data_IF_856548776190
#
_entry.id   IF_856548776190
#
_cell.length_a   1.000
_cell.length_b   1.000
_cell.length_c   1.000
_cell.angle_alpha   90.00
_cell.angle_beta   90.00
_cell.angle_gamma   90.00
#
_symmetry.space_group_name_H-M   'P 1'
#
loop_
_entity.id
_entity.type
_entity.pdbx_description
1 polymer ?
#
# COMPACT_ATOMS: atom_id res chain seq x y z
N UNK A 1 -12.34 -56.27 -17.13
CA UNK A 1 -11.33 -55.55 -18.62
C UNK A 1 -9.96 -55.65 -17.12
N UNK A 2 -8.90 -56.54 -17.86
CA UNK A 2 -7.29 -56.56 -16.80
C UNK A 2 -6.88 -55.19 -17.23
N UNK A 3 -5.65 -54.84 -16.10
CA UNK A 3 -5.12 -53.48 -16.95
C UNK A 3 -3.81 -53.95 -17.60
N UNK A 4 -3.82 -55.21 -18.30
CA UNK A 4 -3.08 -55.89 -19.91
C UNK A 4 -4.38 -55.20 -21.43
N UNK A 5 -5.39 -55.30 -20.51
CA UNK A 5 -6.24 -55.01 -21.88
C UNK A 5 -6.70 -53.52 -21.93
N UNK A 6 -6.44 -52.63 -20.85
CA UNK A 6 -6.19 -51.23 -20.93
C UNK A 6 -5.05 -50.41 -21.89
N UNK A 7 -4.25 -51.08 -21.19
CA UNK A 7 -2.87 -50.26 -21.23
C UNK A 7 -2.67 -50.38 -23.12
N UNK A 8 -2.87 -51.43 -23.41
CA UNK A 8 -2.97 -52.55 -25.35
C UNK A 8 -4.06 -51.75 -26.17
N UNK A 9 -5.14 -51.25 -25.34
CA UNK A 9 -5.86 -50.03 -26.19
C UNK A 9 -5.90 -48.68 -26.44
N UNK A 10 -4.76 -48.22 -24.81
CA UNK A 10 -4.94 -46.67 -25.04
C UNK A 10 -3.35 -46.34 -25.05
N UNK A 11 -2.44 -47.57 -25.59
CA UNK A 11 -1.03 -46.95 -25.73
C UNK A 11 -0.59 -46.10 -24.77
N UNK A 12 -1.29 -46.62 -23.14
CA UNK A 12 -0.06 -45.63 -22.30
C UNK A 12 0.85 -46.58 -21.93
N UNK A 13 1.61 -45.79 -20.79
CA UNK A 13 2.62 -46.45 -20.23
C UNK A 13 2.55 -47.19 -19.08
N UNK A 14 2.79 -48.43 -19.00
CA UNK A 14 2.02 -49.59 -17.05
C UNK A 14 2.84 -48.67 -16.21
N UNK A 15 2.94 -47.49 -15.49
CA UNK A 15 3.77 -46.86 -14.69
C UNK A 15 2.71 -46.81 -13.52
N UNK A 16 3.10 -46.78 -12.36
CA UNK A 16 1.79 -46.15 -11.58
C UNK A 16 0.89 -45.14 -11.17
N UNK A 17 1.53 -44.18 -11.99
CA UNK A 17 0.35 -43.16 -11.95
C UNK A 17 -0.72 -43.05 -12.70
N UNK A 18 -0.81 -44.27 -14.20
CA UNK A 18 -1.56 -44.97 -15.40
C UNK A 18 -2.44 -45.71 -14.72
N UNK A 19 -2.29 -46.79 -13.69
CA UNK A 19 -2.58 -48.02 -12.89
C UNK A 19 -3.91 -46.97 -11.76
N UNK A 20 -3.04 -46.21 -11.15
CA UNK A 20 -3.82 -44.95 -10.12
C UNK A 20 -4.76 -44.07 -10.86
N UNK A 21 -4.89 -43.35 -12.08
CA UNK A 21 -5.63 -42.96 -12.55
C UNK A 21 -6.80 -43.95 -13.30
N UNK A 22 -6.41 -45.07 -13.71
CA UNK A 22 -7.45 -45.91 -14.13
C UNK A 22 -8.50 -45.98 -12.57
N UNK A 23 -7.85 -46.93 -11.67
CA UNK A 23 -8.47 -47.26 -10.25
C UNK A 23 -9.44 -46.26 -9.76
N UNK A 24 -8.96 -44.98 -9.78
CA UNK A 24 -9.44 -43.57 -9.65
C UNK A 24 -11.08 -43.49 -10.28
N UNK A 25 -10.75 -43.59 -11.81
CA UNK A 25 -12.39 -43.47 -12.66
C UNK A 25 -12.95 -45.08 -12.54
N UNK A 26 -12.18 -45.70 -12.53
CA UNK A 26 -13.46 -47.21 -12.29
C UNK A 26 -14.01 -46.97 -11.24
N UNK A 27 -13.53 -46.17 -9.87
CA UNK A 27 -13.88 -46.52 -8.28
C UNK A 27 -14.93 -44.65 -8.44
N UNK A 28 -14.79 -43.58 -8.93
CA UNK A 28 -15.58 -42.44 -8.90
C UNK A 28 -16.45 -42.08 -10.30
N UNK A 29 -15.72 -42.69 -11.37
CA UNK A 29 -16.49 -42.60 -12.92
C UNK A 29 -16.02 -40.95 -13.27
N UNK A 30 -14.72 -40.66 -12.28
CA UNK A 30 -14.52 -39.29 -12.64
C UNK A 30 -13.10 -38.88 -12.41
N UNK A 31 -12.30 -38.40 -13.39
CA UNK A 31 -10.74 -37.98 -13.24
C UNK A 31 -10.47 -37.02 -12.73
N UNK A 32 -11.54 -36.24 -12.60
CA UNK A 32 -11.12 -34.64 -11.60
C UNK A 32 -11.44 -34.83 -10.28
N UNK A 33 -10.17 -33.49 -9.87
CA UNK A 33 -9.83 -33.51 -8.67
C UNK A 33 -11.51 -33.39 -7.93
N UNK A 34 -10.96 -33.88 -6.31
CA UNK A 34 -12.11 -33.53 -5.80
C UNK A 34 -12.67 -32.30 -5.06
N UNK A 35 -13.75 -32.20 -5.12
CA UNK A 35 -14.04 -29.97 -4.61
C UNK A 35 -12.81 -30.19 -3.39
N UNK A 36 -12.49 -28.47 -4.12
CA UNK A 36 -11.44 -27.74 -3.44
C UNK A 36 -10.03 -28.10 -3.29
N UNK A 37 -10.06 -29.34 -4.23
CA UNK A 37 -8.75 -30.08 -4.41
C UNK A 37 -7.96 -29.68 -5.89
N UNK A 38 -6.85 -29.35 -5.93
CA UNK A 38 -5.84 -29.14 -7.65
C UNK A 38 -5.70 -27.17 -7.48
N UNK A 39 -5.09 -26.91 -8.59
CA UNK A 39 -4.81 -26.16 -8.54
C UNK A 39 -5.86 -25.13 -9.43
N UNK A 40 -5.73 -23.65 -7.96
CA UNK A 40 -6.66 -22.67 -8.21
C UNK A 40 -6.76 -22.10 -9.57
N UNK A 41 -8.34 -21.73 -10.03
CA UNK A 41 -8.50 -21.23 -11.15
C UNK A 41 -7.30 -19.73 -11.16
N UNK A 42 -7.23 -19.65 -12.24
CA UNK A 42 -6.06 -18.58 -12.70
C UNK A 42 -7.34 -17.34 -12.89
N UNK A 43 -8.40 -17.95 -14.04
CA UNK A 43 -8.86 -16.86 -15.00
C UNK A 43 -10.66 -16.75 -13.94
N UNK A 44 -11.07 -15.75 -14.04
CA UNK A 44 -12.57 -15.30 -14.00
C UNK A 44 -13.10 -16.08 -14.91
N UNK A 45 -14.63 -16.32 -14.93
CA UNK A 45 -16.24 -16.34 -15.45
C UNK A 45 -15.99 -15.71 -16.94
N UNK A 46 -15.39 -14.56 -16.45
CA UNK A 46 -15.58 -13.28 -17.85
C UNK A 46 -14.48 -13.26 -18.68
N UNK A 47 -13.21 -13.64 -18.55
CA UNK A 47 -11.95 -13.70 -18.75
C UNK A 47 -12.09 -14.90 -19.66
N UNK A 48 -12.73 -16.02 -18.99
CA UNK A 48 -12.96 -17.19 -19.88
C UNK A 48 -13.69 -16.95 -21.57
N UNK A 49 -15.17 -16.30 -21.33
CA UNK A 49 -15.99 -16.24 -22.07
C UNK A 49 -15.09 -15.15 -22.88
N UNK A 50 -14.22 -14.19 -23.19
CA UNK A 50 -13.36 -13.47 -23.86
C UNK A 50 -12.31 -14.16 -24.17
N UNK A 51 -11.59 -15.53 -23.52
CA UNK A 51 -10.83 -16.29 -24.21
C UNK A 51 -11.54 -16.98 -25.19
N UNK A 52 -12.44 -17.57 -24.72
CA UNK A 52 -13.62 -18.83 -25.74
C UNK A 52 -13.98 -17.32 -27.20
N UNK A 53 -14.45 -16.42 -26.96
CA UNK A 53 -15.03 -15.38 -28.59
C UNK A 53 -13.54 -15.07 -29.16
N UNK A 54 -12.43 -14.62 -28.70
CA UNK A 54 -10.91 -14.71 -29.26
C UNK A 54 -10.61 -15.44 -29.90
N UNK A 55 -10.85 -17.08 -29.79
CA UNK A 55 -10.51 -18.54 -29.69
C UNK A 55 -11.52 -18.50 -30.98
N UNK A 56 -12.31 -18.26 -30.73
CA UNK A 56 -13.88 -19.15 -31.61
C UNK A 56 -13.41 -18.57 -32.91
N UNK A 57 -12.84 -17.01 -33.24
CA UNK A 57 -12.48 -16.30 -34.31
C UNK A 57 -11.34 -16.94 -35.17
N UNK A 58 -10.42 -16.90 -34.07
CA UNK A 58 -9.17 -17.61 -34.94
C UNK A 58 -8.62 -18.53 -34.26
N UNK A 59 -8.36 -20.15 -33.69
CA UNK A 59 -8.52 -21.22 -32.92
C UNK A 59 -6.52 -20.75 -33.08
N UNK A 60 -5.87 -20.68 -33.91
CA UNK A 60 -4.20 -21.17 -33.86
C UNK A 60 -3.33 -19.27 -33.35
N UNK A 61 -4.16 -18.72 -32.23
CA UNK A 61 -3.56 -17.58 -31.90
C UNK A 61 -2.62 -18.34 -30.84
N UNK A 62 -1.89 -17.21 -30.46
CA UNK A 62 -0.92 -18.08 -29.11
C UNK A 62 -0.94 -17.11 -28.08
N UNK A 63 -0.90 -17.59 -26.91
CA UNK A 63 -1.48 -17.69 -25.29
C UNK A 63 -1.07 -16.06 -25.32
N UNK A 64 0.00 -15.51 -25.54
CA UNK A 64 0.81 -13.99 -25.68
C UNK A 64 -0.09 -12.93 -26.07
N UNK A 65 -0.22 -13.71 -27.33
CA UNK A 65 -1.14 -12.55 -28.03
C UNK A 65 -3.05 -12.42 -27.62
N UNK A 66 -3.30 -13.54 -27.04
CA UNK A 66 -4.52 -13.19 -26.24
C UNK A 66 -4.67 -12.98 -25.21
N UNK A 67 -3.44 -13.19 -24.52
CA UNK A 67 -3.50 -12.29 -22.68
C UNK A 67 -3.37 -10.86 -23.10
N UNK A 68 -2.51 -9.94 -24.02
CA UNK A 68 -1.77 -8.63 -24.09
C UNK A 68 -3.53 -8.22 -25.32
N UNK A 69 -4.06 -8.75 -25.97
CA UNK A 69 -5.71 -8.33 -26.30
C UNK A 69 -6.81 -8.34 -25.19
N UNK A 70 -6.45 -9.23 -23.83
CA UNK A 70 -7.38 -9.28 -23.06
C UNK A 70 -7.20 -7.83 -22.34
N UNK A 71 -6.01 -7.17 -21.88
CA UNK A 71 -5.33 -6.13 -21.05
C UNK A 71 -5.73 -4.97 -21.83
N UNK A 72 -6.56 -5.02 -23.16
CA UNK A 72 -6.53 -3.90 -23.93
C UNK A 72 -8.11 -3.52 -23.89
N UNK A 73 -8.73 -4.74 -23.63
CA UNK A 73 -9.79 -4.78 -23.74
C UNK A 73 -10.57 -4.25 -22.21
N UNK A 74 -10.04 -4.54 -21.44
CA UNK A 74 -9.82 -4.55 -19.75
C UNK A 74 -9.62 -2.97 -19.76
N UNK A 75 -8.99 -2.20 -20.36
CA UNK A 75 -8.37 -0.59 -20.25
C UNK A 75 -9.70 0.26 -20.14
N UNK A 76 -10.56 -0.28 -21.03
CA UNK A 76 -11.61 0.26 -21.69
C UNK A 76 -13.24 -0.61 -20.73
N UNK A 77 -12.90 0.62 -19.67
CA UNK A 77 -14.82 -0.57 -18.42
C UNK A 77 -14.77 0.85 -17.66
N UNK A 78 -16.40 1.03 -18.61
CA UNK A 78 -16.98 2.49 -17.48
C UNK A 78 -17.43 2.13 -15.83
N UNK A 79 -17.38 3.09 -14.85
CA UNK A 79 -17.39 3.14 -13.68
C UNK A 79 -18.71 2.23 -12.56
N UNK A 80 -18.84 1.35 -13.23
CA UNK A 80 -20.48 1.04 -13.07
C UNK A 80 -19.98 -0.32 -12.40
N UNK A 81 -19.03 -0.98 -12.57
CA UNK A 81 -18.93 -2.30 -12.06
C UNK A 81 -17.58 -2.32 -11.70
N UNK A 82 -16.92 -1.31 -10.57
CA UNK A 82 -15.80 -1.65 -9.25
C UNK A 82 -16.05 -1.76 -8.01
N UNK A 83 -15.57 -2.74 -8.12
CA UNK A 83 -15.64 -3.86 -6.80
C UNK A 83 -15.11 -2.75 -5.62
N UNK A 84 -15.08 -2.27 -4.33
CA UNK A 84 -14.32 -1.57 -3.62
C UNK A 84 -13.04 -2.00 -3.41
N UNK A 85 -11.62 -1.99 -3.49
CA UNK A 85 -10.86 -2.53 -3.22
C UNK A 85 -9.92 -1.54 -2.24
N UNK A 86 -9.35 -2.15 -1.44
CA UNK A 86 -8.52 -1.13 -0.49
C UNK A 86 -7.06 -0.53 -0.90
N UNK A 87 -7.00 -0.75 -1.75
CA UNK A 87 -5.62 -0.45 -2.87
C UNK A 87 -5.93 -0.62 -4.46
N UNK A 88 -5.88 0.93 -5.14
CA UNK A 88 -5.79 0.53 -6.43
C UNK A 88 -4.53 0.86 -7.13
N UNK A 89 -3.82 -0.02 -7.78
CA UNK A 89 -2.54 0.29 -8.47
C UNK A 89 -0.88 -0.46 -7.28
N UNK A 90 -0.09 -0.68 -7.92
CA UNK A 90 1.15 -1.36 -7.24
C UNK A 90 1.93 0.29 -7.43
N UNK A 91 1.40 1.67 -7.89
CA UNK A 91 2.11 2.34 -7.37
C UNK A 91 2.05 3.08 -6.51
N UNK A 92 2.63 3.26 -5.31
CA UNK A 92 2.41 3.92 -4.15
C UNK A 92 3.65 4.62 -3.85
N UNK A 93 3.66 6.16 -3.85
CA UNK A 93 4.07 6.76 -3.38
C UNK A 93 4.67 6.90 -2.05
N UNK A 94 5.66 6.65 -0.83
CA UNK A 94 5.69 7.11 0.34
C UNK A 94 6.45 8.50 0.28
N UNK A 95 6.08 9.04 0.98
CA UNK A 95 6.88 10.48 1.31
C UNK A 95 6.97 10.76 3.16
N UNK A 96 8.12 11.38 2.95
CA UNK A 96 8.72 12.27 4.44
C UNK A 96 7.98 13.75 4.54
N UNK A 97 7.64 14.35 5.62
CA UNK A 97 7.26 15.60 5.76
C UNK A 97 7.32 16.31 7.35
N UNK A 98 7.77 17.57 7.79
CA UNK A 98 8.00 17.74 9.15
C UNK A 98 7.17 19.19 9.08
N UNK A 99 6.69 19.50 9.68
CA UNK A 99 6.22 21.41 9.95
C UNK A 99 6.13 21.55 11.71
N UNK A 100 6.11 22.36 11.64
CA UNK A 100 5.57 23.40 12.94
C UNK A 100 4.40 24.37 12.89
N UNK A 101 3.81 24.75 13.98
CA UNK A 101 2.60 25.60 13.85
C UNK A 101 2.92 27.21 13.20
N UNK A 102 4.50 27.74 12.52
CA UNK A 102 4.51 28.76 11.99
C UNK A 102 5.00 28.55 10.55
N UNK A 103 5.80 27.26 10.48
CA UNK A 103 6.44 26.96 9.13
C UNK A 103 6.27 25.61 8.50
N UNK A 104 6.01 25.38 6.96
CA UNK A 104 6.13 23.69 6.86
C UNK A 104 7.41 23.43 6.19
N UNK A 105 7.79 22.54 6.89
CA UNK A 105 9.11 21.59 6.65
C UNK A 105 9.15 21.35 5.21
N UNK A 106 10.21 20.70 4.86
CA UNK A 106 10.67 20.00 3.47
C UNK A 106 9.61 18.77 3.40
N UNK A 107 8.98 18.11 2.25
CA UNK A 107 8.60 17.23 1.75
C UNK A 107 9.84 16.77 0.80
N UNK A 108 9.81 15.14 1.10
CA UNK A 108 11.22 14.17 0.68
C UNK A 108 9.86 12.76 0.14
N UNK A 109 9.85 12.91 -1.26
CA UNK A 109 10.05 11.26 -1.73
C UNK A 109 10.73 10.58 -1.78
N UNK A 110 10.32 9.28 -0.56
CA UNK A 110 10.93 7.78 -0.37
C UNK A 110 11.19 7.00 -1.59
N UNK A 111 12.41 6.87 -1.68
CA UNK A 111 12.63 5.68 -3.02
C UNK A 111 12.95 4.38 -2.56
N UNK A 112 12.30 3.90 -1.50
CA UNK A 112 12.51 2.71 -0.59
C UNK A 112 11.90 2.62 0.80
N UNK A 113 11.03 1.11 1.07
CA UNK A 113 10.53 1.15 2.51
C UNK A 113 11.34 1.37 3.66
N UNK A 114 10.97 2.76 4.26
CA UNK A 114 11.60 3.14 5.55
C UNK A 114 12.35 2.43 6.60
N UNK A 115 13.48 1.98 6.21
CA UNK A 115 14.23 1.58 7.48
C UNK A 115 14.82 2.23 8.88
N UNK A 116 15.32 1.66 9.96
CA UNK A 116 15.56 3.07 10.90
C UNK A 116 17.12 3.28 10.41
N UNK A 117 17.95 2.90 9.78
CA UNK A 117 19.21 3.70 9.03
C UNK A 117 18.55 4.85 8.46
N UNK A 118 17.96 4.71 6.89
CA UNK A 118 17.04 5.65 6.11
C UNK A 118 16.33 6.42 6.92
N UNK A 119 15.93 6.39 7.74
CA UNK A 119 14.68 7.02 9.04
C UNK A 119 15.55 8.17 9.81
N UNK A 120 16.88 7.73 9.73
CA UNK A 120 18.41 8.73 10.41
C UNK A 120 18.66 9.68 9.35
N UNK A 121 18.95 9.19 8.46
CA UNK A 121 19.42 9.65 6.95
C UNK A 121 18.38 10.82 6.79
N UNK A 122 16.92 10.78 6.89
CA UNK A 122 16.31 11.42 6.14
C UNK A 122 15.95 12.55 7.35
N UNK A 123 15.96 12.23 8.64
CA UNK A 123 15.97 13.10 9.88
C UNK A 123 17.25 13.53 9.87
N UNK A 124 18.39 13.61 9.26
CA UNK A 124 19.79 14.46 8.87
C UNK A 124 19.23 15.56 7.90
N UNK A 125 19.00 14.75 6.86
CA UNK A 125 19.24 15.44 5.84
C UNK A 125 17.83 16.86 5.47
N UNK A 126 16.45 16.35 5.77
CA UNK A 126 15.49 16.93 5.99
C UNK A 126 15.18 17.69 7.09
N UNK A 127 14.89 17.06 8.10
CA UNK A 127 14.89 17.70 9.60
C UNK A 127 15.45 18.69 10.40
N UNK A 128 16.81 18.75 10.03
CA UNK A 128 17.60 19.39 11.03
C UNK A 128 18.20 20.60 10.10
N UNK A 129 17.91 20.60 9.08
CA UNK A 129 17.82 21.91 7.87
C UNK A 129 16.91 22.62 8.34
N UNK A 130 15.72 21.97 8.31
CA UNK A 130 14.29 22.82 8.34
C UNK A 130 14.40 23.25 9.99
N UNK A 131 14.87 22.80 11.27
CA UNK A 131 14.92 23.58 12.30
C UNK A 131 16.08 24.52 12.37
N UNK A 132 16.79 24.10 11.77
CA UNK A 132 18.09 25.47 11.36
C UNK A 132 17.43 26.77 11.02
N UNK A 133 16.52 26.36 9.71
CA UNK A 133 15.89 27.33 9.11
C UNK A 133 15.30 28.18 9.61
N UNK A 134 14.33 27.05 10.80
CA UNK A 134 13.20 28.06 11.55
C UNK A 134 13.52 28.82 12.58
N UNK A 135 15.13 28.21 13.08
CA UNK A 135 15.56 29.02 14.31
C UNK A 135 14.88 28.70 15.63
N UNK A 136 14.58 27.29 15.83
CA UNK A 136 13.98 27.05 16.72
C UNK A 136 14.24 26.66 18.20
N UNK A 137 15.75 26.16 17.91
CA UNK A 137 16.62 26.49 18.66
C UNK A 137 16.40 25.23 19.95
N UNK A 138 16.97 25.36 21.12
CA UNK A 138 16.71 24.13 21.65
C UNK A 138 15.36 23.73 22.30
N UNK A 139 14.41 25.21 22.12
CA UNK A 139 13.32 24.68 22.62
C UNK A 139 12.19 24.08 21.63
N UNK A 140 12.48 23.60 20.44
CA UNK A 140 11.98 22.47 19.88
C UNK A 140 11.75 21.24 19.72
N UNK A 141 10.39 20.77 20.33
CA UNK A 141 9.77 19.52 21.21
C UNK A 141 10.02 18.44 19.81
N UNK A 142 10.41 17.57 19.71
CA UNK A 142 10.11 16.69 18.26
C UNK A 142 9.16 15.82 18.81
N UNK A 143 7.97 15.91 17.91
CA UNK A 143 7.02 14.48 17.85
C UNK A 143 7.18 13.81 16.84
N UNK A 144 7.18 12.64 16.56
CA UNK A 144 7.08 11.32 16.02
C UNK A 144 6.32 10.30 16.38
N UNK A 145 5.88 9.37 15.35
CA UNK A 145 5.07 8.29 15.67
C UNK A 145 6.17 7.40 16.37
N UNK A 146 5.06 6.72 17.51
CA UNK A 146 5.41 5.88 18.79
C UNK A 146 5.66 4.18 18.43
N UNK A 147 4.38 3.84 17.51
CA UNK A 147 3.96 2.32 17.01
C UNK A 147 5.01 1.98 16.07
N UNK A 148 5.83 2.81 15.56
CA UNK A 148 6.69 2.54 14.18
C UNK A 148 8.30 1.60 14.89
N UNK A 149 8.35 0.66 14.82
CA UNK A 149 9.65 0.10 15.16
C UNK A 149 10.88 0.75 15.01
N UNK A 150 10.34 1.35 13.81
CA UNK A 150 11.76 2.05 12.99
C UNK A 150 12.26 3.60 13.75
N UNK A 151 10.98 4.20 14.24
CA UNK A 151 11.18 5.43 14.96
C UNK A 151 11.38 4.94 16.34
N UNK A 152 11.13 4.07 17.01
CA UNK A 152 12.01 3.46 18.04
C UNK A 152 12.53 3.02 18.47
N UNK A 153 12.92 2.64 17.52
CA UNK A 153 14.96 1.97 17.39
C UNK A 153 15.92 2.33 18.66
N UNK A 154 16.54 1.60 18.83
CA UNK A 154 17.71 2.15 19.90
C UNK A 154 18.92 3.36 19.26
N UNK A 155 18.58 2.71 17.61
CA UNK A 155 20.05 3.96 16.93
C UNK A 155 19.26 5.03 16.75
N UNK A 156 17.66 5.57 16.83
CA UNK A 156 17.32 6.72 16.64
C UNK A 156 17.39 7.41 17.86
N UNK A 157 16.66 6.72 19.16
CA UNK A 157 16.74 7.05 20.63
C UNK A 157 18.21 7.49 20.83
N UNK A 158 18.91 7.17 20.56
CA UNK A 158 20.55 7.15 20.40
C UNK A 158 20.84 8.34 20.21
N UNK A 159 20.78 8.58 18.71
CA UNK A 159 20.66 9.55 17.76
C UNK A 159 20.72 11.41 18.17
N UNK A 160 18.57 10.75 18.22
CA UNK A 160 18.23 12.26 19.05
C UNK A 160 18.42 12.60 20.17
N UNK A 161 19.18 12.02 21.22
CA UNK A 161 19.93 11.99 22.30
C UNK A 161 21.26 12.93 21.96
N UNK A 162 21.99 12.40 21.04
CA UNK A 162 23.57 12.86 20.89
C UNK A 162 23.14 14.40 20.26
N UNK A 163 22.18 14.27 19.43
CA UNK A 163 22.13 15.68 18.63
C UNK A 163 21.19 17.23 19.68
N UNK A 164 21.45 16.61 20.96
CA UNK A 164 20.19 17.47 22.32
C UNK A 164 18.58 17.68 21.62
N UNK A 165 18.16 16.74 21.04
CA UNK A 165 17.18 16.93 20.37
C UNK A 165 15.93 16.22 21.43
N UNK A 166 14.75 16.94 22.26
CA UNK A 166 14.20 16.72 22.81
C UNK A 166 12.81 16.11 22.06
N UNK A 167 12.15 15.49 22.50
CA UNK A 167 11.16 14.60 21.98
C UNK A 167 10.05 14.56 22.80
N UNK A 168 8.91 14.89 22.46
CA UNK A 168 7.33 14.64 23.22
C UNK A 168 7.07 12.95 23.53
N UNK A 169 7.33 13.14 25.16
CA UNK A 169 6.45 11.83 25.56
C UNK A 169 4.57 11.91 25.28
N UNK A 170 4.22 11.21 24.15
CA UNK A 170 3.00 11.07 24.00
C UNK A 170 2.67 9.44 23.97
N UNK A 171 1.50 8.81 24.24
CA UNK A 171 0.52 7.55 24.13
C UNK A 171 0.94 6.81 22.64
N UNK A 172 1.80 5.22 22.30
CA UNK A 172 1.61 5.03 21.44
C UNK A 172 -0.17 4.62 21.05
N UNK A 173 -0.29 4.36 19.63
CA UNK A 173 -1.29 4.06 18.93
C UNK A 173 -2.46 5.42 18.88
N UNK A 174 -2.27 6.46 19.12
CA UNK A 174 -3.51 7.66 19.05
C UNK A 174 -3.14 8.91 18.04
N UNK A 175 -3.45 8.18 16.55
CA UNK A 175 -2.60 9.03 15.08
C UNK A 175 -3.89 10.37 15.40
N UNK A 176 -5.03 10.44 16.05
CA UNK A 176 -5.77 11.13 16.54
C UNK A 176 -4.96 12.37 16.88
N UNK A 177 -4.11 12.54 17.74
CA UNK A 177 -3.41 13.38 18.54
C UNK A 177 -1.85 14.33 17.29
N UNK A 178 -1.87 13.47 16.44
CA UNK A 178 -0.53 13.79 15.61
C UNK A 178 -1.18 14.57 14.15
N UNK A 179 -0.61 15.85 14.46
CA UNK A 179 -1.57 16.77 13.66
C UNK A 179 -1.19 16.70 12.26
N UNK A 180 0.31 15.79 11.75
CA UNK A 180 1.04 15.49 10.63
C UNK A 180 -0.23 14.71 9.75
N UNK A 181 -0.96 14.28 10.47
CA UNK A 181 -2.13 13.02 9.71
C UNK A 181 -2.69 13.88 9.02
N UNK A 182 -3.77 14.83 9.76
CA UNK A 182 -4.25 15.97 9.27
C UNK A 182 -4.09 17.01 8.51
N UNK A 183 -2.48 16.59 8.16
CA UNK A 183 -1.90 17.55 7.52
C UNK A 183 -1.83 16.72 5.80
N UNK A 184 -1.95 15.41 6.21
CA UNK A 184 -1.35 14.60 4.89
C UNK A 184 -2.45 14.29 4.28
N UNK A 185 -4.22 14.27 5.48
CA UNK A 185 -5.31 14.32 4.86
C UNK A 185 -6.10 15.66 3.69
N UNK A 186 -5.45 16.80 4.49
CA UNK A 186 -5.05 18.08 3.02
C UNK A 186 -4.34 17.79 2.49
N UNK A 187 -3.18 17.54 2.25
CA UNK A 187 -2.75 17.16 1.04
C UNK A 187 -2.92 16.21 0.37
N UNK A 188 -3.24 15.45 0.47
CA UNK A 188 -4.09 14.20 -0.38
C UNK A 188 -5.38 14.69 -0.89
N UNK A 189 -6.13 15.74 -0.14
CA UNK A 189 -7.38 15.88 -0.57
C UNK A 189 -7.06 17.15 -1.78
N UNK A 190 -5.85 17.90 -1.88
CA UNK A 190 -5.21 19.20 -2.84
C UNK A 190 -5.01 17.94 -4.01
N UNK A 191 -4.23 16.82 -4.25
CA UNK A 191 -3.80 16.52 -4.89
C UNK A 191 -4.67 15.51 -5.51
N UNK A 192 -5.56 15.38 -4.72
CA UNK A 192 -6.51 14.68 -5.63
C UNK A 192 -7.70 15.03 -6.62
N UNK A 193 -7.57 16.46 -6.56
CA UNK A 193 -8.42 17.68 -7.15
C UNK A 193 -7.64 17.30 -8.91
N UNK A 194 -6.05 17.61 -9.10
CA UNK A 194 -5.37 17.36 -10.57
C UNK A 194 -5.37 15.71 -11.03
N UNK A 195 -5.91 15.42 -10.63
CA UNK A 195 -5.99 13.45 -11.09
C UNK A 195 -4.95 13.05 -11.66
N UNK A 196 -3.65 13.31 -10.84
CA UNK A 196 -2.68 12.82 -11.16
C UNK A 196 -2.56 11.37 -12.45
N UNK A 197 -1.77 10.95 -13.02
CA UNK A 197 -1.96 10.03 -14.24
C UNK A 197 -0.78 8.90 -14.21
N UNK A 198 0.30 9.59 -13.85
CA UNK A 198 1.62 8.73 -13.68
C UNK A 198 1.83 9.09 -12.13
N UNK A 199 3.11 8.01 -11.48
CA UNK A 199 4.31 8.44 -10.21
C UNK A 199 4.72 9.92 -10.33
N UNK A 200 5.44 10.21 -11.68
CA UNK A 200 6.25 11.23 -11.81
C UNK A 200 5.43 12.69 -11.81
N UNK A 201 4.18 12.90 -12.23
CA UNK A 201 3.19 13.43 -11.84
C UNK A 201 2.59 13.95 -10.69
N UNK A 202 2.29 12.72 -9.80
CA UNK A 202 2.00 12.06 -8.61
C UNK A 202 3.17 13.58 -7.37
N UNK A 203 4.34 12.69 -7.75
CA UNK A 203 5.30 13.22 -6.77
C UNK A 203 5.62 14.91 -7.18
N UNK A 204 5.64 15.69 -8.26
CA UNK A 204 5.58 16.65 -8.50
C UNK A 204 4.19 17.65 -7.93
N UNK A 205 3.39 16.97 -8.09
CA UNK A 205 1.84 17.96 -7.50
C UNK A 205 1.95 17.83 -5.86
N UNK A 206 2.52 16.55 -5.13
CA UNK A 206 2.92 16.53 -3.81
C UNK A 206 3.47 17.53 -3.11
N UNK A 207 5.15 17.64 -3.83
CA UNK A 207 5.38 18.74 -3.57
C UNK A 207 5.12 20.29 -3.61
N UNK A 208 4.64 20.16 -4.76
CA UNK A 208 4.24 22.03 -5.25
C UNK A 208 2.84 22.62 -4.11
N UNK A 209 1.89 21.41 -4.08
CA UNK A 209 1.22 21.48 -2.99
C UNK A 209 1.06 21.41 -1.70
N UNK A 210 2.38 20.77 -1.27
CA UNK A 210 3.28 21.20 0.33
C UNK A 210 3.22 22.36 0.46
N UNK A 211 4.06 22.92 -0.34
CA UNK A 211 4.76 24.20 -1.00
C UNK A 211 3.67 25.08 -0.68
N UNK A 212 2.78 25.17 -0.81
CA UNK A 212 1.40 25.76 -1.27
C UNK A 212 0.42 26.11 0.29
N UNK A 213 0.90 25.12 1.13
CA UNK A 213 -0.10 24.77 2.69
C UNK A 213 0.24 26.37 3.34
N UNK A 214 -1.15 27.13 3.43
CA UNK A 214 -0.29 28.29 4.16
C UNK A 214 -0.40 28.33 5.39
N UNK A 215 -0.03 29.42 6.34
CA UNK A 215 0.47 29.38 7.70
C UNK A 215 -1.02 29.22 8.67
N UNK A 216 -1.79 29.43 8.05
CA UNK A 216 -3.51 29.70 8.80
C UNK A 216 -3.74 27.89 8.81
N UNK A 217 -3.24 27.19 8.10
CA UNK A 217 -3.47 25.86 8.33
C UNK A 217 -2.89 25.22 9.21
N UNK A 218 -1.56 25.47 9.15
CA UNK A 218 -0.85 25.19 10.40
C UNK A 218 -0.74 25.15 11.72
N UNK A 219 -1.61 26.79 11.50
CA UNK A 219 -1.80 26.64 13.21
C UNK A 219 -3.08 26.62 13.78
N UNK A 220 -4.11 26.42 12.90
CA UNK A 220 -4.95 25.41 13.00
C UNK A 220 -5.09 24.01 13.61
N UNK A 221 -4.19 23.00 13.04
CA UNK A 221 -3.64 22.32 13.16
C UNK A 221 -2.99 21.53 14.79
N UNK A 222 -2.44 22.73 14.89
CA UNK A 222 -1.35 22.47 15.93
C UNK A 222 -2.27 22.99 17.51
N UNK A 223 -2.97 24.16 16.81
CA UNK A 223 -3.79 24.94 18.33
C UNK A 223 -5.27 23.71 18.32
N UNK A 224 -5.68 23.03 17.87
CA UNK A 224 -6.59 21.87 17.79
C UNK A 224 -5.86 20.56 18.83
N UNK A 225 -4.70 20.46 19.08
CA UNK A 225 -4.14 19.33 19.65
C UNK A 225 -4.44 19.34 21.06
N UNK A 226 -4.49 20.71 22.07
CA UNK A 226 -4.78 20.58 23.73
C UNK A 226 -6.15 20.21 23.55
N UNK A 227 -7.55 20.94 23.04
CA UNK A 227 -8.77 20.32 22.89
C UNK A 227 -9.14 19.35 22.48
N UNK A 228 -8.03 18.22 21.79
CA UNK A 228 -8.27 16.98 21.20
C UNK A 228 -7.79 15.99 22.46
N UNK A 229 -6.58 16.54 22.96
CA UNK A 229 -6.47 15.75 24.16
C UNK A 229 -7.00 15.71 25.44
N UNK A 230 -8.36 16.98 25.31
CA UNK A 230 -9.19 17.41 26.32
C UNK A 230 -9.91 16.48 26.57
N UNK A 231 -10.51 16.07 25.13
CA UNK A 231 -11.71 15.29 24.63
C UNK A 231 -11.15 14.01 25.05
N UNK A 232 -10.45 13.55 24.68
CA UNK A 232 -9.65 12.36 25.20
C UNK A 232 -9.83 11.62 26.68
N UNK A 233 -9.30 13.18 27.30
CA UNK A 233 -9.02 12.54 29.15
C UNK A 233 -10.64 12.63 29.22
N UNK A 234 -11.86 13.41 28.38
CA UNK A 234 -13.21 13.43 29.59
C UNK A 234 -13.82 11.86 28.64
N UNK A 235 -13.56 11.28 27.77
CA UNK A 235 -13.50 9.89 27.44
C UNK A 235 -13.14 8.94 27.97
N UNK A 236 -12.27 8.78 28.63
CA UNK A 236 -11.16 8.37 29.68
C UNK A 236 -9.93 7.75 28.72
N UNK A 237 -9.88 8.01 27.62
CA UNK A 237 -8.82 7.43 26.31
C UNK A 237 -9.50 6.25 25.80
N UNK A 238 -10.86 6.72 25.53
CA UNK A 238 -11.51 5.88 24.50
C UNK A 238 -11.03 6.94 23.19
N UNK A 239 -11.55 6.22 21.98
CA UNK A 239 -11.24 6.84 20.62
C UNK A 239 -11.77 7.84 20.70
N UNK A 240 -11.10 9.24 19.89
CA UNK A 240 -11.98 10.69 19.99
C UNK A 240 -12.35 10.39 18.21
N UNK A 241 -13.39 11.86 17.65
CA UNK A 241 -14.17 11.76 16.74
C UNK A 241 -13.28 12.51 15.85
N UNK A 242 -11.68 12.48 15.59
CA UNK A 242 -10.75 12.99 15.02
C UNK A 242 -10.00 12.05 14.09
#
# INVERSE_FOLDING_TARGET
MSLREIAAKTLLPRNYSSIYMVDKYKSTKCIGNLFGRGRKRKTTATTDRLIQRKLKYDRRKSASTVNYGLENTTSRIRPKCTIPTVKHGDDLVMVYGCFTRQRIGKLCVLDRIMDRFYYRDILEQNKLPSINHFKLGQRCIFMHEKYDPTHTSGLIKSWLKGKEIQTLSWPPYSPDFNPIENLWNELERRVKKYQPKNITELELLLIQEWNKIELPVLEKLVDSVPSQLYECIQIKGCSTKY
#
